data_IF_868120928975
#
_entry.id   IF_868120928975
#
_cell.length_a   1.000
_cell.length_b   1.000
_cell.length_c   1.000
_cell.angle_alpha   90.00
_cell.angle_beta   90.00
_cell.angle_gamma   90.00
#
_symmetry.space_group_name_H-M   'P 1'
#
loop_
_entity.id
_entity.type
_entity.pdbx_description
1 polymer ?
#
# COMPACT_ATOMS: atom_id res chain seq x y z
N UNK A 1 -31.07 11.14 53.79
CA UNK A 1 -30.41 12.30 52.56
C UNK A 1 -29.80 10.89 51.19
N UNK A 2 -30.03 10.82 50.29
CA UNK A 2 -30.37 9.43 49.66
C UNK A 2 -29.53 10.27 48.36
N UNK A 3 -28.34 9.91 47.86
CA UNK A 3 -27.56 10.56 46.95
C UNK A 3 -28.19 9.64 45.71
N UNK A 4 -28.51 10.11 44.70
CA UNK A 4 -28.78 9.76 43.46
C UNK A 4 -27.83 9.96 42.71
N UNK A 5 -26.84 9.10 42.23
CA UNK A 5 -26.09 8.93 40.86
C UNK A 5 -26.72 8.46 40.03
N UNK A 6 -26.96 9.36 39.11
CA UNK A 6 -27.11 9.05 37.51
C UNK A 6 -26.39 8.63 36.86
N UNK A 7 -26.36 7.28 36.71
CA UNK A 7 -25.40 6.86 36.14
C UNK A 7 -25.97 7.12 34.35
N UNK A 8 -25.23 8.39 33.64
CA UNK A 8 -25.14 8.41 32.17
C UNK A 8 -24.70 7.50 31.36
N UNK A 9 -25.61 6.92 30.08
CA UNK A 9 -24.68 5.94 29.38
C UNK A 9 -23.57 6.97 28.58
N UNK A 10 -22.44 5.82 28.16
CA UNK A 10 -21.59 6.51 27.51
C UNK A 10 -21.98 6.80 25.84
N UNK A 11 -21.62 8.39 25.68
CA UNK A 11 -22.38 8.67 24.12
C UNK A 11 -21.76 7.96 22.83
N UNK A 12 -22.18 7.12 22.50
CA UNK A 12 -21.81 6.67 21.13
C UNK A 12 -21.35 7.62 20.26
N UNK A 13 -20.14 7.48 19.79
CA UNK A 13 -19.40 8.56 19.00
C UNK A 13 -20.22 8.53 17.64
N UNK A 14 -20.56 9.42 17.36
CA UNK A 14 -21.53 9.57 15.69
C UNK A 14 -20.35 9.06 14.69
N UNK A 15 -19.23 8.96 14.74
CA UNK A 15 -18.34 8.50 13.40
C UNK A 15 -18.12 7.05 13.00
N UNK A 16 -18.32 6.09 14.33
CA UNK A 16 -18.02 5.05 14.10
C UNK A 16 -18.72 4.07 12.75
N UNK A 17 -19.98 3.97 12.76
CA UNK A 17 -20.63 3.94 11.87
C UNK A 17 -20.44 4.39 10.17
N UNK A 18 -20.25 5.18 10.15
CA UNK A 18 -20.27 5.40 9.03
C UNK A 18 -18.67 5.04 8.42
N UNK A 19 -17.67 5.38 9.35
CA UNK A 19 -16.32 5.30 9.01
C UNK A 19 -16.25 3.59 8.68
N UNK A 20 -16.93 2.70 9.18
CA UNK A 20 -17.03 1.56 8.99
C UNK A 20 -17.48 0.97 7.56
N UNK A 21 -19.05 1.48 7.70
CA UNK A 21 -19.43 1.10 6.12
C UNK A 21 -19.00 1.98 5.48
N UNK A 22 -18.05 2.67 5.28
CA UNK A 22 -16.90 3.61 4.37
C UNK A 22 -15.75 2.28 3.96
N UNK A 23 -14.99 2.01 4.97
CA UNK A 23 -14.65 0.50 5.15
C UNK A 23 -14.58 -0.31 3.82
N UNK A 24 -15.69 -0.87 4.65
CA UNK A 24 -16.73 -2.10 3.56
C UNK A 24 -16.79 -1.65 2.40
N UNK A 25 -17.00 -0.58 1.99
CA UNK A 25 -17.17 0.03 0.65
C UNK A 25 -15.68 -0.25 -0.55
N UNK A 26 -15.17 0.12 0.12
CA UNK A 26 -14.22 0.65 -0.25
C UNK A 26 -13.11 -1.06 -0.44
N UNK A 27 -12.83 -1.65 0.67
CA UNK A 27 -12.60 -2.82 0.37
C UNK A 27 -13.29 -4.09 -0.51
N UNK A 28 -14.68 -3.69 -0.69
CA UNK A 28 -15.68 -4.45 -1.87
C UNK A 28 -14.68 -4.17 -3.40
N UNK A 29 -14.71 -2.74 -3.41
CA UNK A 29 -14.34 -1.47 -4.37
C UNK A 29 -12.57 -2.42 -4.86
N UNK A 30 -12.07 -2.90 -3.65
CA UNK A 30 -10.86 -2.98 -4.34
C UNK A 30 -10.86 -4.71 -4.71
N UNK A 31 -11.52 -5.39 -4.39
CA UNK A 31 -12.01 -6.96 -4.80
C UNK A 31 -12.62 -7.19 -5.91
N UNK A 32 -13.74 -6.05 -6.49
CA UNK A 32 -14.32 -6.12 -7.85
C UNK A 32 -13.19 -5.07 -8.39
N UNK A 33 -12.50 -3.98 -8.67
CA UNK A 33 -11.03 -3.85 -9.17
C UNK A 33 -10.10 -4.99 -9.81
N UNK A 34 -9.84 -6.07 -8.71
CA UNK A 34 -9.28 -6.65 -8.66
C UNK A 34 -9.95 -8.23 -9.53
N UNK A 35 -10.93 -8.18 -9.63
CA UNK A 35 -11.69 -9.26 -10.20
C UNK A 35 -12.03 -8.65 -11.86
N UNK A 36 -12.27 -7.81 -12.24
CA UNK A 36 -12.80 -6.88 -13.23
C UNK A 36 -12.13 -5.96 -13.85
N UNK A 37 -10.98 -5.57 -13.00
CA UNK A 37 -10.35 -3.98 -13.59
C UNK A 37 -11.19 -2.96 -13.23
N UNK A 38 -9.92 -1.64 -13.46
CA UNK A 38 -10.57 -0.69 -12.54
C UNK A 38 -11.59 0.06 -13.85
N UNK A 39 -12.28 -0.37 -14.33
CA UNK A 39 -13.25 -0.08 -15.31
C UNK A 39 -14.48 -1.20 -15.75
N UNK A 40 -14.28 -2.50 -14.75
CA UNK A 40 -15.09 -3.36 -15.01
C UNK A 40 -16.33 -3.34 -14.06
N UNK A 41 -16.02 -2.92 -12.80
CA UNK A 41 -17.41 -3.10 -12.01
C UNK A 41 -18.58 -2.09 -12.44
N UNK A 42 -19.78 -2.23 -11.45
CA UNK A 42 -20.70 -1.54 -11.07
C UNK A 42 -20.77 -1.13 -9.90
N UNK A 43 -21.66 0.14 -9.60
CA UNK A 43 -22.25 0.06 -8.07
C UNK A 43 -22.85 -0.39 -7.12
N UNK A 44 -23.82 -1.49 -8.01
CA UNK A 44 -24.70 -2.38 -7.52
C UNK A 44 -23.98 -3.17 -7.14
N UNK A 45 -23.00 -4.07 -7.75
CA UNK A 45 -22.02 -5.01 -7.46
C UNK A 45 -21.13 -4.39 -5.95
N UNK A 46 -20.93 -3.38 -5.88
CA UNK A 46 -19.95 -2.77 -4.98
C UNK A 46 -21.34 -2.67 -3.94
N UNK A 47 -21.91 -2.50 -3.54
CA UNK A 47 -23.20 -2.22 -2.79
C UNK A 47 -24.12 -3.71 -2.29
N UNK A 48 -23.57 -4.38 -3.22
CA UNK A 48 -23.93 -6.19 -2.71
C UNK A 48 -22.94 -6.95 -1.89
N UNK A 49 -21.08 -6.42 -2.66
CA UNK A 49 -20.33 -7.17 -1.99
C UNK A 49 -19.95 -6.58 -0.80
N UNK A 50 -19.97 -5.14 -0.27
CA UNK A 50 -19.94 -4.70 0.53
C UNK A 50 -21.48 -4.84 1.64
N UNK A 51 -22.00 -5.48 1.42
CA UNK A 51 -23.33 -5.75 2.24
C UNK A 51 -24.14 -4.33 2.84
N UNK A 52 -24.22 -3.40 1.94
CA UNK A 52 -25.03 -2.46 2.13
C UNK A 52 -25.98 -1.38 0.82
N UNK A 53 -27.00 -0.49 1.68
CA UNK A 53 -27.83 -0.31 0.64
C UNK A 53 -26.72 0.67 -0.65
N UNK A 54 -27.07 0.50 -1.64
CA UNK A 54 -26.56 0.88 -2.84
C UNK A 54 -26.80 2.40 -3.06
N UNK A 55 -28.14 3.31 -1.97
CA UNK A 55 -28.10 4.75 -1.74
C UNK A 55 -27.24 5.65 -1.04
N UNK A 56 -26.13 3.64 0.40
CA UNK A 56 -24.72 4.58 0.45
C UNK A 56 -23.37 4.95 -0.46
N UNK A 57 -23.71 3.72 -1.44
CA UNK A 57 -22.41 3.92 -2.61
C UNK A 57 -22.45 5.51 -2.65
N UNK A 58 -23.90 5.46 -3.88
CA UNK A 58 -23.88 6.99 -4.71
C UNK A 58 -23.28 8.36 -3.77
N UNK A 59 -24.46 7.96 -2.42
CA UNK A 59 -24.11 9.31 -1.82
C UNK A 59 -23.02 9.45 -0.96
N UNK A 60 -21.80 8.88 -1.01
CA UNK A 60 -20.71 8.75 -0.74
C UNK A 60 -19.58 9.43 -1.76
N UNK A 61 -19.83 8.66 -3.12
CA UNK A 61 -19.01 8.86 -4.21
C UNK A 61 -20.00 8.68 -5.24
N UNK A 62 -20.47 9.86 -5.74
CA UNK A 62 -21.18 10.82 -7.11
C UNK A 62 -20.49 9.79 -8.24
N UNK A 63 -19.43 10.15 -8.08
CA UNK A 63 -18.30 9.87 -9.26
C UNK A 63 -17.55 8.60 -8.58
N UNK A 64 -17.78 7.61 -9.69
CA UNK A 64 -16.71 6.46 -9.97
C UNK A 64 -15.60 6.37 -9.68
N UNK A 65 -14.62 7.55 -10.57
CA UNK A 65 -13.48 7.77 -10.41
C UNK A 65 -12.95 7.78 -9.10
N UNK A 66 -13.66 8.80 -8.53
CA UNK A 66 -13.13 9.01 -6.72
C UNK A 66 -13.61 8.19 -6.08
N UNK A 67 -14.56 7.17 -6.26
CA UNK A 67 -14.67 5.94 -5.71
C UNK A 67 -13.62 4.79 -5.77
N UNK A 68 -12.98 4.49 -7.23
CA UNK A 68 -11.42 4.09 -7.07
C UNK A 68 -10.39 4.38 -6.79
N UNK A 69 -10.31 5.56 -7.11
CA UNK A 69 -8.83 6.67 -6.74
C UNK A 69 -9.23 6.08 -4.60
N UNK A 70 -10.03 6.60 -4.08
CA UNK A 70 -10.19 6.28 -2.55
C UNK A 70 -9.62 4.95 -2.45
N UNK A 71 -10.55 3.84 -2.82
CA UNK A 71 -10.12 2.29 -2.97
C UNK A 71 -8.44 2.08 -2.96
N UNK A 72 -7.58 3.17 -3.47
CA UNK A 72 -6.24 2.60 -4.13
C UNK A 72 -5.72 3.49 -3.15
N UNK A 73 -6.24 4.39 -3.01
CA UNK A 73 -5.00 5.41 -1.81
C UNK A 73 -5.40 4.65 -0.60
N UNK A 74 -6.53 4.07 -0.30
CA UNK A 74 -7.05 3.34 0.88
C UNK A 74 -6.02 1.86 1.20
N UNK A 75 -6.12 1.04 0.05
CA UNK A 75 -5.25 0.35 -0.16
C UNK A 75 -3.48 0.31 -0.05
N UNK A 76 -3.08 1.48 -0.23
CA UNK A 76 -2.02 2.12 -0.46
C UNK A 76 -1.42 1.95 0.83
N UNK A 77 -2.29 2.17 2.09
CA UNK A 77 -1.86 3.26 3.23
C UNK A 77 -1.60 1.75 4.23
N UNK A 78 -2.53 0.73 3.61
CA UNK A 78 -2.25 -0.21 4.49
C UNK A 78 -0.68 -1.43 4.26
N UNK A 79 -0.27 -0.52 2.67
CA UNK A 79 0.78 -1.56 2.07
C UNK A 79 2.21 -0.74 2.31
N UNK A 80 1.61 1.01 2.97
CA UNK A 80 3.51 1.54 2.64
C UNK A 80 3.91 1.64 4.17
N UNK A 81 3.78 0.55 4.87
CA UNK A 81 4.76 1.00 6.26
C UNK A 81 5.85 0.11 6.32
N UNK A 82 7.43 0.82 6.10
CA UNK A 82 8.10 -0.24 6.39
C UNK A 82 8.53 0.00 7.38
N UNK A 83 8.70 -1.22 8.11
CA UNK A 83 9.33 -1.30 10.01
C UNK A 83 10.31 -0.24 10.06
N UNK A 84 10.94 0.09 11.41
CA UNK A 84 11.66 0.49 11.76
C UNK A 84 11.50 0.22 13.09
N UNK A 85 12.94 -1.09 13.05
CA UNK A 85 12.93 -1.95 13.84
C UNK A 85 14.57 -1.60 14.63
N UNK A 86 15.16 -0.61 14.04
CA UNK A 86 16.75 -0.62 14.26
C UNK A 86 17.44 -1.79 13.32
N UNK A 87 17.03 -2.25 12.42
CA UNK A 87 17.98 -3.27 11.63
C UNK A 87 17.72 -2.95 10.41
N UNK A 88 18.40 -2.23 9.72
CA UNK A 88 18.38 -1.58 8.41
C UNK A 88 18.10 -3.08 7.36
N UNK A 89 18.75 -3.87 7.37
CA UNK A 89 18.93 -5.11 6.53
C UNK A 89 17.68 -5.60 6.85
N UNK A 90 16.97 -6.19 7.96
CA UNK A 90 15.86 -7.09 8.59
C UNK A 90 14.43 -6.35 8.08
N UNK A 91 14.63 -4.72 7.74
CA UNK A 91 13.42 -3.95 7.37
C UNK A 91 13.23 -4.14 5.83
N UNK A 92 13.95 -3.90 5.30
CA UNK A 92 14.37 -3.92 4.26
C UNK A 92 14.12 -5.29 3.42
N UNK A 93 14.36 -6.82 4.20
CA UNK A 93 13.92 -7.88 3.75
C UNK A 93 12.48 -8.20 3.76
N UNK A 94 12.10 -7.51 4.95
CA UNK A 94 10.21 -7.52 5.47
C UNK A 94 9.62 -6.94 4.46
N UNK A 95 9.94 -5.92 4.24
CA UNK A 95 9.51 -5.16 3.27
C UNK A 95 9.72 -5.78 1.65
N UNK A 96 10.52 -6.33 1.38
CA UNK A 96 10.49 -7.15 0.16
C UNK A 96 9.50 -8.23 0.11
N UNK A 97 9.11 -8.74 1.17
CA UNK A 97 8.80 -9.70 1.26
C UNK A 97 6.89 -9.54 1.43
N UNK A 98 6.43 -8.13 1.79
CA UNK A 98 5.31 -7.41 1.69
C UNK A 98 4.93 -7.20 0.71
N UNK A 99 6.23 -6.57 -0.23
CA UNK A 99 5.82 -6.01 -1.99
C UNK A 99 5.51 -7.45 -2.32
N UNK A 100 6.36 -8.15 -2.39
CA UNK A 100 6.00 -9.66 -3.39
C UNK A 100 4.84 -10.08 -3.15
N UNK A 101 4.19 -10.41 -1.80
CA UNK A 101 2.81 -10.63 -1.38
C UNK A 101 1.80 -9.76 -2.00
N UNK A 102 2.03 -8.42 -1.96
CA UNK A 102 1.19 -7.27 -2.43
C UNK A 102 0.69 -8.08 -4.27
N UNK A 103 2.10 -7.85 -4.59
CA UNK A 103 2.10 -8.25 -6.11
C UNK A 103 1.65 -9.35 -6.63
N UNK A 104 1.25 -10.81 -5.59
CA UNK A 104 0.51 -12.02 -6.00
C UNK A 104 -0.51 -11.67 -5.73
N UNK A 105 -0.91 -10.64 -4.96
CA UNK A 105 -2.66 -10.65 -5.33
C UNK A 105 -2.99 -9.98 -6.43
N UNK A 106 -4.40 -10.14 -6.42
CA UNK A 106 -5.24 -9.97 -7.76
C UNK A 106 -5.52 -8.59 -7.80
N UNK A 107 -5.46 -8.01 -7.30
CA UNK A 107 -5.71 -6.05 -6.79
C UNK A 107 -3.80 -5.57 -6.98
N UNK A 108 -2.81 -5.95 -6.79
CA UNK A 108 -1.66 -6.11 -6.60
C UNK A 108 -0.97 -6.11 -8.25
N UNK A 109 -1.37 -6.95 -9.26
CA UNK A 109 -1.50 -7.74 -10.43
C UNK A 109 -2.11 -6.12 -10.96
N UNK A 110 -3.94 -5.93 -11.06
CA UNK A 110 -4.41 -4.90 -11.68
C UNK A 110 -3.73 -4.01 -11.60
N UNK A 111 -3.23 -3.04 -10.04
CA UNK A 111 -2.32 -2.02 -10.16
C UNK A 111 -1.30 -1.98 -11.28
N UNK A 112 -0.13 -3.05 -10.87
CA UNK A 112 1.12 -2.91 -12.24
C UNK A 112 0.25 -2.91 -13.11
N UNK A 113 -1.00 -3.90 -13.98
CA UNK A 113 -1.21 -3.06 -15.12
C UNK A 113 -1.96 -1.85 -15.19
N UNK A 114 -2.40 -1.38 -14.53
CA UNK A 114 -2.75 0.23 -14.42
C UNK A 114 -1.78 1.46 -14.71
N UNK A 115 -0.25 1.04 -13.95
CA UNK A 115 0.58 1.81 -13.98
C UNK A 115 1.08 2.09 -15.39
N UNK A 116 1.35 0.75 -16.60
CA UNK A 116 1.36 1.08 -17.78
C UNK A 116 0.26 2.41 -18.31
N UNK A 117 0.66 3.22 -19.61
CA UNK A 117 0.62 4.41 -19.69
C UNK A 117 -1.18 4.27 -20.46
N UNK A 118 -1.25 3.08 -21.04
CA UNK A 118 -2.42 2.48 -21.85
C UNK A 118 -3.72 2.49 -21.17
N UNK A 119 -4.72 3.74 -21.65
CA UNK A 119 -6.18 3.23 -21.54
C UNK A 119 -6.89 3.71 -20.17
N UNK A 120 -6.14 4.33 -19.15
CA UNK A 120 -6.45 4.93 -17.74
C UNK A 120 -6.81 6.52 -17.66
N UNK A 121 -7.95 7.01 -17.15
CA UNK A 121 -7.98 9.00 -17.37
C UNK A 121 -6.70 8.95 -16.41
N UNK A 122 -7.28 10.79 -16.64
CA UNK A 122 -6.04 11.45 -15.95
C UNK A 122 -5.90 11.19 -14.33
N UNK A 123 -7.02 11.29 -13.89
CA UNK A 123 -7.46 11.34 -12.37
C UNK A 123 -7.04 9.87 -11.72
N UNK A 124 -7.08 8.60 -12.71
CA UNK A 124 -7.15 7.34 -12.13
C UNK A 124 -5.06 7.41 -12.22
N UNK A 125 -4.95 7.60 -13.13
CA UNK A 125 -3.56 8.07 -13.44
C UNK A 125 -2.50 8.68 -12.04
N UNK A 126 -3.24 9.89 -11.75
CA UNK A 126 -2.91 10.64 -11.03
C UNK A 126 -3.01 10.18 -9.76
N UNK A 127 -3.60 9.09 -9.23
CA UNK A 127 -3.94 8.70 -8.13
C UNK A 127 -2.79 7.21 -7.84
N UNK A 128 -2.77 6.58 -8.94
CA UNK A 128 -1.91 5.77 -9.50
C UNK A 128 -0.31 6.05 -8.86
N UNK A 129 0.02 7.36 -9.34
CA UNK A 129 1.51 8.25 -9.18
C UNK A 129 1.38 8.47 -7.26
N UNK A 130 0.03 8.65 -7.09
CA UNK A 130 -0.32 8.85 -5.52
C UNK A 130 0.24 8.01 -4.58
N UNK A 131 -0.20 6.57 -4.83
CA UNK A 131 0.04 5.69 -4.52
C UNK A 131 1.83 4.74 -4.35
N UNK A 132 2.33 4.75 -5.60
CA UNK A 132 3.56 4.98 -5.80
C UNK A 132 4.53 5.50 -4.79
N UNK A 133 4.59 7.36 -5.14
CA UNK A 133 5.11 8.26 -3.92
C UNK A 133 5.01 8.41 -2.93
N UNK A 134 3.99 7.66 -2.19
CA UNK A 134 4.18 7.50 -0.76
C UNK A 134 4.73 6.06 -0.28
N UNK A 135 4.60 5.31 -0.97
CA UNK A 135 5.62 4.15 -1.01
C UNK A 135 6.69 4.06 -1.21
N UNK A 136 6.90 4.83 -2.15
CA UNK A 136 8.54 6.33 -2.11
C UNK A 136 9.01 6.80 -0.90
N UNK A 137 8.22 7.36 -0.36
CA UNK A 137 8.42 8.33 0.42
C UNK A 137 8.98 7.68 2.10
N UNK A 138 7.61 6.12 1.91
CA UNK A 138 7.73 5.53 3.63
C UNK A 138 9.43 4.70 3.39
N UNK A 139 10.13 4.59 2.05
CA UNK A 139 11.06 3.87 2.59
C UNK A 139 12.32 5.21 2.37
N UNK A 140 12.11 6.39 1.71
CA UNK A 140 13.19 6.96 1.42
C UNK A 140 12.87 7.42 3.58
N UNK A 141 12.06 7.56 4.52
CA UNK A 141 11.85 8.01 5.64
C UNK A 141 12.56 7.36 6.33
N UNK A 142 12.97 5.85 5.67
CA UNK A 142 13.21 4.24 6.79
C UNK A 142 14.77 4.98 6.28
N UNK A 143 15.01 5.08 5.09
CA UNK A 143 16.33 4.94 4.53
C UNK A 143 17.74 6.36 5.58
N UNK A 144 16.80 7.52 5.11
CA UNK A 144 17.22 8.80 5.99
C UNK A 144 17.33 8.10 7.35
N UNK A 145 16.52 7.91 8.37
CA UNK A 145 16.76 6.96 9.81
C UNK A 145 17.92 6.82 9.79
N UNK A 146 18.34 5.30 9.12
CA UNK A 146 19.53 4.44 8.34
C UNK A 146 20.30 5.21 8.81
N UNK A 147 20.50 6.12 7.68
CA UNK A 147 21.78 7.50 7.40
C UNK A 147 21.92 7.54 8.78
N UNK A 148 21.28 8.68 9.27
CA UNK A 148 21.08 9.25 11.03
C UNK A 148 21.76 8.49 11.56
N UNK A 149 21.05 7.47 11.74
CA UNK A 149 21.49 6.55 12.78
C UNK A 149 23.26 5.43 12.93
N UNK A 150 23.69 5.76 11.31
CA UNK A 150 25.08 4.99 11.25
C UNK A 150 25.03 4.16 10.94
N UNK A 151 24.03 3.23 10.48
CA UNK A 151 23.29 1.77 9.84
C UNK A 151 23.47 1.76 8.55
N UNK A 152 23.36 2.84 7.99
CA UNK A 152 24.28 3.10 6.37
C UNK A 152 25.00 4.41 6.02
N UNK A 153 25.88 4.46 4.90
CA UNK A 153 26.77 5.40 4.57
C UNK A 153 25.34 6.23 3.88
N UNK A 154 25.62 7.83 3.69
CA UNK A 154 24.74 8.41 2.76
C UNK A 154 24.55 7.49 1.52
N UNK A 155 23.11 7.75 1.03
CA UNK A 155 22.54 6.96 -0.07
C UNK A 155 21.49 7.86 -0.53
N UNK A 156 21.71 7.63 -2.08
CA UNK A 156 20.09 8.09 -2.51
C UNK A 156 19.08 6.64 -2.45
N UNK A 157 18.39 7.43 -1.71
CA UNK A 157 17.22 6.54 -1.34
C UNK A 157 16.00 5.96 -2.51
N UNK A 158 15.90 6.64 -3.03
CA UNK A 158 15.28 6.26 -4.30
C UNK A 158 16.13 5.22 -5.52
N UNK A 159 17.21 5.40 -5.55
CA UNK A 159 18.21 4.21 -6.51
C UNK A 159 17.99 2.88 -5.26
N UNK A 160 18.36 3.43 -4.18
CA UNK A 160 18.39 2.30 -3.10
C UNK A 160 16.72 1.56 -3.30
N UNK A 161 15.55 2.06 -3.40
CA UNK A 161 14.90 1.67 -3.65
C UNK A 161 14.51 0.91 -4.92
N UNK A 162 14.25 1.29 -5.91
CA UNK A 162 14.63 0.94 -7.49
C UNK A 162 15.35 -0.43 -7.31
N UNK A 163 16.80 -0.50 -6.87
CA UNK A 163 17.74 -1.84 -6.68
C UNK A 163 17.10 -2.77 -6.02
N UNK A 164 16.57 -2.73 -5.22
CA UNK A 164 15.97 -3.81 -4.49
C UNK A 164 14.72 -4.62 -4.56
N UNK A 165 13.41 -3.49 -5.66
CA UNK A 165 12.31 -3.68 -5.47
C UNK A 165 12.07 -4.43 -7.13
N UNK A 166 13.16 -4.12 -7.96
CA UNK A 166 13.75 -4.24 -9.26
C UNK A 166 13.30 -5.78 -9.62
N UNK A 167 14.23 -6.53 -8.84
CA UNK A 167 14.77 -7.76 -8.76
C UNK A 167 13.14 -8.62 -8.61
N UNK A 168 12.70 -8.36 -7.20
CA UNK A 168 11.04 -8.93 -6.78
C UNK A 168 10.23 -8.70 -7.95
N UNK A 169 9.29 -7.32 -8.14
CA UNK A 169 8.79 -7.31 -9.57
C UNK A 169 9.10 -8.05 -10.59
N UNK A 170 10.39 -8.30 -10.99
CA UNK A 170 10.61 -9.13 -12.11
C UNK A 170 10.81 -10.91 -11.45
N UNK A 171 10.86 -11.36 -10.78
CA UNK A 171 10.36 -12.74 -10.23
C UNK A 171 9.07 -12.83 -10.33
N UNK A 172 8.24 -12.14 -9.51
CA UNK A 172 7.29 -12.11 -9.36
C UNK A 172 6.37 -12.40 -11.10
N UNK A 173 6.43 -11.07 -11.51
CA UNK A 173 6.20 -10.95 -13.08
C UNK A 173 6.36 -11.87 -13.77
N UNK A 174 7.31 -12.52 -13.98
CA UNK A 174 7.68 -14.14 -14.73
C UNK A 174 6.87 -15.21 -14.01
N UNK A 175 6.19 -15.05 -13.17
CA UNK A 175 5.76 -16.33 -12.64
C UNK A 175 6.13 -17.88 -12.64
N UNK A 176 7.56 -17.44 -12.77
CA UNK A 176 7.91 -18.81 -12.79
C UNK A 176 8.52 -19.73 -11.63
N UNK A 177 8.73 -18.63 -10.31
CA UNK A 177 8.55 -19.56 -9.09
C UNK A 177 8.41 -18.34 -8.32
N UNK A 178 7.75 -18.60 -6.99
CA UNK A 178 7.13 -17.40 -5.72
C UNK A 178 8.35 -17.05 -5.25
N UNK A 179 8.33 -15.70 -5.07
CA UNK A 179 9.49 -15.44 -4.16
C UNK A 179 10.20 -15.42 -2.75
N UNK A 180 10.95 -16.03 -2.44
CA UNK A 180 11.05 -16.55 -1.00
C UNK A 180 11.77 -15.13 -0.24
N UNK A 181 11.83 -15.44 1.15
CA UNK A 181 12.93 -14.57 2.09
C UNK A 181 13.92 -15.25 1.82
N UNK A 182 14.90 -16.25 1.15
CA UNK A 182 16.08 -16.18 0.80
C UNK A 182 16.22 -15.06 -0.49
N UNK A 183 15.53 -14.93 -1.11
CA UNK A 183 15.37 -13.83 -2.62
C UNK A 183 16.04 -12.97 -1.89
N UNK A 184 14.98 -12.31 -0.48
CA UNK A 184 14.96 -11.24 -0.59
C UNK A 184 16.21 -10.61 0.46
N UNK A 185 16.96 -11.81 1.27
CA UNK A 185 18.44 -11.33 2.08
C UNK A 185 19.21 -11.91 1.21
N UNK A 186 19.10 -12.22 0.13
CA UNK A 186 20.48 -12.38 -1.15
C UNK A 186 20.49 -10.58 -1.35
N UNK A 187 19.14 -10.26 -2.05
CA UNK A 187 18.81 -9.07 -2.80
C UNK A 187 19.55 -8.35 -1.77
N UNK A 188 19.24 -7.91 -0.51
CA UNK A 188 19.33 -6.73 0.45
C UNK A 188 20.94 -6.82 0.81
N UNK A 189 21.09 -8.17 0.72
CA UNK A 189 22.64 -8.26 1.92
C UNK A 189 23.52 -7.86 0.25
N UNK A 190 23.38 -8.04 -1.02
CA UNK A 190 24.31 -7.39 -1.96
C UNK A 190 24.01 -6.13 -2.27
N UNK A 191 23.17 -5.62 -2.62
CA UNK A 191 23.04 -4.56 -2.61
C UNK A 191 23.24 -3.63 -1.52
N UNK A 192 23.27 -3.70 0.05
CA UNK A 192 23.44 -3.03 1.35
C UNK A 192 25.29 -3.24 1.05
N UNK A 193 25.54 -4.71 0.87
CA UNK A 193 27.44 -4.61 0.41
C UNK A 193 27.77 -3.33 -0.55
N UNK A 194 27.16 -3.53 -1.77
CA UNK A 194 27.62 -2.13 -2.64
C UNK A 194 27.87 -1.08 -2.21
N UNK A 195 26.45 -0.32 -1.50
CA UNK A 195 26.62 0.96 -1.29
C UNK A 195 27.52 0.82 0.13
N UNK A 196 27.93 0.04 1.02
CA UNK A 196 28.78 0.43 1.89
C UNK A 196 30.32 0.09 1.28
N UNK A 197 30.55 -0.48 0.06
CA UNK A 197 31.55 -0.19 -0.75
C UNK A 197 31.65 0.71 -1.04
N UNK A 198 30.93 1.28 -2.00
CA UNK A 198 31.00 2.56 -2.76
C UNK A 198 30.60 3.67 -2.02
N UNK A 199 30.86 3.86 -1.15
CA UNK A 199 30.40 4.95 -0.30
C UNK A 199 31.97 5.64 0.08
N UNK A 200 32.09 6.88 -0.02
CA UNK A 200 33.66 8.01 0.16
C UNK A 200 33.96 7.18 1.37
N UNK A 201 35.03 6.88 1.44
CA UNK A 201 35.93 7.47 2.69
C UNK A 201 35.89 8.62 2.91
N UNK A 202 35.00 8.73 3.98
CA UNK A 202 35.58 10.07 5.05
C UNK A 202 37.19 10.02 5.98
#
# INVERSE_FOLDING_TARGET
MANGTTDRPPARRPGGRNARVRAQILAATVELVARDGIAGFRYEEVAEFAGVHKTSVYRNWPDREELVVEALLSYAEDLASVADTGDIHRDLVDFLLALAGGLETPFGRTLEQAIQPTGQSPTVRQALTKVLDQRVAAMRRRVDTAVDRGELPPVDSSFLGEMISGPVRLIVHRGMRPFTRTDAERIVGVVLAGIRATAPHV
#
